data_IF_565362056492
#
_entry.id   IF_565362056492
#
_cell.length_a   1.000
_cell.length_b   1.000
_cell.length_c   1.000
_cell.angle_alpha   90.00
_cell.angle_beta   90.00
_cell.angle_gamma   90.00
#
_symmetry.space_group_name_H-M   'P 1'
#
loop_
_entity.id
_entity.type
_entity.pdbx_description
1 polymer ?
#
# COMPACT_ATOMS: atom_id res chain seq x y z
N UNK A 1 10.68 -14.42 19.55
CA UNK A 1 10.79 -13.58 18.16
C UNK A 1 11.71 -12.15 18.38
N UNK A 2 12.54 -11.86 17.79
CA UNK A 2 13.43 -10.85 17.64
C UNK A 2 12.49 -9.48 16.90
N UNK A 3 11.91 -8.33 17.91
CA UNK A 3 10.96 -7.29 17.33
C UNK A 3 11.65 -7.07 15.52
N UNK A 4 11.06 -6.97 14.80
CA UNK A 4 11.75 -6.37 13.76
C UNK A 4 12.14 -5.06 14.47
N UNK A 5 12.75 -3.89 14.18
CA UNK A 5 12.68 -2.96 14.14
C UNK A 5 12.79 -2.10 13.17
N UNK A 6 11.74 -1.39 12.81
CA UNK A 6 12.17 -0.62 11.02
C UNK A 6 12.38 0.80 11.61
N UNK A 7 12.92 1.23 11.29
CA UNK A 7 13.44 2.90 11.10
C UNK A 7 12.73 3.53 9.80
N UNK A 8 11.88 4.86 10.35
CA UNK A 8 12.01 5.34 9.53
C UNK A 8 12.06 6.92 9.52
N UNK A 9 11.97 7.70 8.88
CA UNK A 9 12.53 9.39 9.10
C UNK A 9 10.87 9.76 8.72
N UNK A 10 11.23 10.76 10.66
CA UNK A 10 10.07 11.60 10.53
C UNK A 10 10.11 12.49 9.99
N UNK A 11 8.89 13.30 9.14
CA UNK A 11 8.91 14.33 8.80
C UNK A 11 8.44 15.75 9.21
N UNK A 12 8.61 16.62 8.82
CA UNK A 12 7.73 18.36 9.01
C UNK A 12 6.74 18.21 7.90
N UNK A 13 5.56 18.95 8.06
CA UNK A 13 4.63 19.41 7.25
C UNK A 13 4.60 19.61 6.04
N UNK A 14 6.11 19.77 5.28
CA UNK A 14 6.69 19.93 4.23
C UNK A 14 7.32 18.93 3.62
N UNK A 15 7.13 17.66 4.47
CA UNK A 15 8.04 16.51 3.83
C UNK A 15 9.81 16.29 4.13
N UNK A 16 10.15 17.35 4.83
CA UNK A 16 11.49 17.64 4.94
C UNK A 16 11.82 16.59 6.19
N UNK A 17 12.82 15.99 6.04
CA UNK A 17 13.61 15.20 7.19
C UNK A 17 13.80 15.63 8.48
N UNK A 18 13.27 15.09 9.81
CA UNK A 18 13.55 15.64 10.45
C UNK A 18 14.44 14.96 12.15
N UNK A 19 14.02 13.24 11.71
CA UNK A 19 15.21 12.71 12.81
C UNK A 19 14.31 11.19 12.02
N UNK A 20 15.18 9.93 12.37
CA UNK A 20 15.09 8.71 12.45
C UNK A 20 14.06 7.92 13.69
N UNK A 21 13.67 7.33 13.34
CA UNK A 21 12.87 6.98 14.47
C UNK A 21 11.81 4.95 14.72
N UNK A 22 12.03 4.50 15.13
CA UNK A 22 11.01 3.38 15.34
C UNK A 22 9.09 3.08 14.95
N UNK A 23 8.90 2.55 13.56
CA UNK A 23 7.70 2.39 12.85
C UNK A 23 6.94 2.51 14.10
N UNK A 24 6.50 1.57 15.60
CA UNK A 24 5.37 1.06 15.84
C UNK A 24 5.80 2.84 17.34
N UNK A 25 6.83 3.06 17.55
CA UNK A 25 6.89 4.16 18.07
C UNK A 25 6.17 5.90 17.06
N UNK A 26 6.59 5.83 15.95
CA UNK A 26 5.61 6.40 15.09
C UNK A 26 4.20 6.17 14.61
N UNK A 27 4.11 5.89 14.98
CA UNK A 27 2.56 5.31 14.89
C UNK A 27 1.55 5.38 16.44
N UNK A 28 2.35 5.38 17.35
CA UNK A 28 1.81 5.76 18.76
C UNK A 28 1.61 7.15 19.18
N UNK A 29 2.66 7.78 18.48
CA UNK A 29 2.46 9.58 18.56
C UNK A 29 2.00 10.10 17.31
N UNK A 30 1.16 9.59 15.92
CA UNK A 30 0.55 9.81 15.48
C UNK A 30 1.73 11.17 14.62
N UNK A 31 3.27 10.84 14.26
CA UNK A 31 4.25 11.77 13.67
C UNK A 31 3.83 11.01 12.04
N UNK A 32 4.12 12.44 11.57
CA UNK A 32 4.17 12.09 9.56
C UNK A 32 5.52 11.48 9.33
N UNK A 33 5.71 10.55 8.64
CA UNK A 33 6.38 9.95 7.58
C UNK A 33 5.72 9.53 6.22
N UNK A 34 6.46 8.74 5.33
CA UNK A 34 6.08 8.18 4.29
C UNK A 34 6.31 7.12 4.23
N UNK A 35 4.94 6.52 3.26
CA UNK A 35 4.83 5.48 2.77
C UNK A 35 4.42 5.19 1.19
N UNK A 36 4.34 3.99 0.38
CA UNK A 36 4.12 3.87 -0.51
C UNK A 36 3.07 3.15 -0.75
N UNK A 37 2.03 2.99 -1.58
CA UNK A 37 1.62 2.05 -2.60
C UNK A 37 1.80 1.72 -3.71
N UNK A 38 1.45 0.59 -4.23
CA UNK A 38 1.55 0.01 -5.40
C UNK A 38 -0.03 -0.73 -5.88
N UNK A 39 -0.38 -0.07 -7.13
CA UNK A 39 -1.50 -0.86 -7.30
C UNK A 39 -1.05 -1.72 -8.73
N UNK A 40 -1.42 -3.33 -8.68
CA UNK A 40 -0.69 -3.77 -9.90
C UNK A 40 -2.50 -4.37 -10.86
N UNK A 41 -2.05 -3.96 -11.83
CA UNK A 41 -3.15 -4.30 -13.36
C UNK A 41 -2.68 -5.61 -14.11
N UNK A 42 -3.63 -6.42 -14.46
CA UNK A 42 -3.61 -7.35 -15.37
C UNK A 42 -4.12 -6.55 -16.96
N UNK A 43 -3.63 -7.39 -17.82
CA UNK A 43 -3.84 -7.10 -19.35
C UNK A 43 -5.22 -6.72 -19.62
N UNK A 44 -6.24 -7.44 -18.56
CA UNK A 44 -7.54 -6.40 -18.74
C UNK A 44 -8.39 -5.18 -18.04
N UNK A 45 -7.05 -4.91 -17.37
CA UNK A 45 -6.87 -3.40 -16.88
C UNK A 45 -7.69 -3.78 -15.49
N UNK A 46 -8.07 -4.83 -14.82
CA UNK A 46 -8.15 -5.60 -13.20
C UNK A 46 -7.12 -5.57 -12.29
N UNK A 47 -7.59 -4.74 -11.09
CA UNK A 47 -6.61 -4.28 -9.65
C UNK A 47 -6.60 -5.88 -9.35
N UNK A 48 -5.42 -6.20 -8.70
CA UNK A 48 -5.12 -6.99 -7.90
C UNK A 48 -5.31 -6.33 -6.48
N UNK A 49 -6.42 -7.14 -6.22
CA UNK A 49 -6.39 -6.94 -4.45
C UNK A 49 -5.99 -8.02 -3.45
N UNK A 50 -5.30 -8.13 -2.39
CA UNK A 50 -5.03 -8.97 -1.37
C UNK A 50 -5.86 -9.01 -0.29
N UNK A 51 -5.69 -10.33 0.25
CA UNK A 51 -6.69 -10.26 1.50
C UNK A 51 -5.35 -10.29 2.72
N UNK A 52 -6.20 -9.85 3.21
CA UNK A 52 -4.62 -9.56 4.41
C UNK A 52 -4.95 -10.78 5.51
N UNK A 53 -3.56 -11.12 5.69
CA UNK A 53 -3.57 -12.57 6.69
C UNK A 53 -4.18 -12.31 7.71
N UNK A 54 -4.71 -13.45 7.98
CA UNK A 54 -5.94 -13.43 9.37
C UNK A 54 -4.74 -13.15 10.58
N UNK A 55 -4.02 -13.60 11.11
CA UNK A 55 -2.71 -13.40 11.25
C UNK A 55 -2.31 -11.78 11.81
N UNK A 56 -2.78 -11.10 11.07
CA UNK A 56 -2.68 -9.79 11.31
C UNK A 56 -2.98 -9.31 12.19
N UNK A 57 -2.30 -8.19 12.69
CA UNK A 57 -2.60 -7.00 14.23
C UNK A 57 -4.01 -6.08 13.60
N UNK A 58 -3.92 -5.74 12.60
CA UNK A 58 -4.62 -4.70 11.99
C UNK A 58 -5.52 -4.99 10.68
N UNK A 59 -6.82 -4.81 10.64
CA UNK A 59 -7.62 -5.30 9.55
C UNK A 59 -7.44 -6.46 9.53
N UNK A 60 -7.25 -7.84 9.89
CA UNK A 60 -7.10 -8.77 9.45
C UNK A 60 -8.46 -9.60 8.68
N UNK A 61 -7.88 -9.92 7.27
CA UNK A 61 -8.94 -10.91 6.53
C UNK A 61 -9.84 -9.74 5.74
N UNK A 62 -9.33 -8.68 6.02
CA UNK A 62 -9.88 -7.42 5.02
C UNK A 62 -8.80 -7.46 3.73
N UNK A 63 -9.86 -6.91 2.52
CA UNK A 63 -9.15 -6.42 1.28
C UNK A 63 -8.09 -5.53 1.26
N UNK A 64 -6.96 -5.62 0.72
CA UNK A 64 -6.09 -4.24 1.26
C UNK A 64 -5.46 -4.30 -0.98
N UNK A 65 -5.25 -2.83 -0.78
CA UNK A 65 -4.49 -2.87 -1.98
C UNK A 65 -3.56 -3.45 -2.60
N UNK A 66 -2.99 -3.54 -3.23
CA UNK A 66 -1.94 -4.37 -4.31
C UNK A 66 -0.85 -4.94 -3.27
N UNK A 67 0.05 -3.66 -3.11
CA UNK A 67 1.20 -4.00 -2.47
C UNK A 67 1.40 -2.69 -1.47
N UNK A 68 1.93 -2.55 -0.31
CA UNK A 68 2.14 -1.09 0.51
C UNK A 68 3.27 -1.33 1.59
N UNK A 69 3.68 -0.19 2.24
CA UNK A 69 4.79 -0.01 3.14
C UNK A 69 5.10 1.24 3.31
N UNK A 70 6.19 1.30 4.83
CA UNK A 70 6.43 2.12 5.04
C UNK A 70 7.63 2.24 4.22
N UNK A 71 8.29 3.33 4.13
CA UNK A 71 9.89 3.86 3.23
C UNK A 71 10.71 4.35 4.82
N UNK A 72 11.38 3.17 4.80
CA UNK A 72 12.86 2.96 5.37
C UNK A 72 13.88 4.35 5.62
N UNK A 73 14.26 4.82 6.72
CA UNK A 73 15.60 5.54 6.66
C UNK A 73 16.35 5.45 5.53
N UNK A 74 16.61 6.32 4.87
CA UNK A 74 17.66 6.54 4.01
C UNK A 74 17.22 5.51 2.36
N UNK A 75 16.11 5.41 2.60
CA UNK A 75 15.53 4.71 1.59
C UNK A 75 14.71 5.67 0.43
N UNK A 76 14.62 5.47 -1.07
CA UNK A 76 13.86 6.40 -1.81
C UNK A 76 12.33 5.32 -2.01
N UNK A 77 11.57 6.44 -2.25
CA UNK A 77 10.05 5.82 -2.11
C UNK A 77 10.03 4.84 -3.19
N UNK A 78 10.49 4.91 -4.57
CA UNK A 78 10.66 3.94 -5.74
C UNK A 78 11.64 2.53 -4.85
N UNK A 79 12.59 2.35 -4.41
CA UNK A 79 13.20 1.20 -3.76
C UNK A 79 12.64 0.77 -2.49
N UNK A 80 11.91 1.97 -1.36
CA UNK A 80 10.30 0.95 -1.17
C UNK A 80 9.23 0.38 -1.73
N UNK A 81 8.61 1.06 -2.62
CA UNK A 81 7.65 0.13 -3.95
C UNK A 81 8.21 -0.98 -4.33
N UNK A 82 9.77 -0.91 -4.60
CA UNK A 82 9.66 -2.50 -5.73
C UNK A 82 10.41 -3.49 -4.32
N UNK A 83 10.61 -3.12 -3.49
CA UNK A 83 10.67 -3.89 -1.94
C UNK A 83 9.90 -4.52 -1.68
N UNK A 84 8.93 -3.56 -1.18
CA UNK A 84 7.39 -3.98 -0.89
C UNK A 84 6.52 -5.16 -1.67
N UNK A 85 7.04 -4.58 -2.91
CA UNK A 85 6.52 -5.32 -4.53
C UNK A 85 6.93 -6.97 -4.37
N UNK A 86 8.06 -7.04 -4.54
CA UNK A 86 9.14 -8.12 -4.20
C UNK A 86 8.69 -9.13 -2.46
N UNK A 87 8.61 -8.41 -1.57
CA UNK A 87 8.18 -8.72 -0.69
C UNK A 87 6.90 -9.40 -0.01
N UNK A 88 6.02 -8.85 -0.74
CA UNK A 88 4.63 -8.76 -0.83
C UNK A 88 3.75 -10.16 -1.68
N UNK A 89 4.23 -9.69 -2.97
CA UNK A 89 4.12 -10.91 -4.04
C UNK A 89 5.00 -11.49 -5.05
N UNK A 90 6.15 -10.95 -4.52
CA UNK A 90 6.83 -11.98 -5.35
C UNK A 90 7.46 -11.64 -6.71
N UNK A 91 7.14 -10.17 -7.13
CA UNK A 91 7.02 -9.61 -7.91
C UNK A 91 8.85 -8.54 -7.94
N UNK A 92 9.87 -9.32 -9.34
CA UNK A 92 11.09 -8.47 -9.10
C UNK A 92 11.25 -7.78 -10.48
N UNK A 93 12.01 -6.78 -10.52
CA UNK A 93 12.84 -6.16 -11.51
C UNK A 93 11.72 -5.47 -12.54
N UNK A 94 10.61 -4.88 -12.07
CA UNK A 94 9.22 -3.74 -12.22
C UNK A 94 10.00 -2.64 -12.77
N UNK A 95 9.19 -2.22 -13.79
CA UNK A 95 8.79 -0.56 -13.79
C UNK A 95 8.00 -0.23 -13.72
N UNK A 96 7.75 0.39 -12.27
CA UNK A 96 6.84 1.52 -11.57
C UNK A 96 6.58 2.83 -11.76
N UNK A 97 5.38 3.33 -12.32
CA UNK A 97 4.74 4.34 -13.01
C UNK A 97 4.06 5.26 -11.76
N UNK A 98 5.10 6.46 -11.38
CA UNK A 98 4.59 7.39 -10.30
C UNK A 98 3.38 7.89 -10.37
N UNK A 99 2.37 8.05 -9.75
CA UNK A 99 0.79 8.61 -10.48
C UNK A 99 0.50 9.59 -9.54
N UNK A 100 0.19 9.26 -8.35
CA UNK A 100 0.40 10.53 -7.48
C UNK A 100 0.85 10.76 -6.05
N UNK A 101 1.44 11.77 -5.58
CA UNK A 101 1.78 11.80 -4.04
C UNK A 101 0.63 12.63 -3.56
N UNK A 102 0.26 11.87 -2.63
CA UNK A 102 -0.70 12.55 -1.26
C UNK A 102 -0.55 12.93 0.17
N UNK A 103 -0.56 13.98 0.25
CA UNK A 103 0.04 14.69 1.56
C UNK A 103 -0.72 13.98 2.69
N UNK A 104 0.18 14.24 3.90
CA UNK A 104 -0.30 13.52 5.19
C UNK A 104 -1.29 14.16 5.76
N UNK A 105 -2.25 13.50 6.28
CA UNK A 105 -3.62 13.94 6.84
C UNK A 105 -3.73 12.64 7.60
N UNK A 106 -4.61 13.03 8.74
CA UNK A 106 -5.78 12.06 9.62
C UNK A 106 -6.48 10.95 8.97
N UNK A 107 -6.31 11.22 7.80
CA UNK A 107 -7.30 9.74 6.62
C UNK A 107 -6.02 9.16 6.16
N UNK A 108 -5.07 9.36 6.07
CA UNK A 108 -3.75 8.78 5.67
C UNK A 108 -3.34 8.19 6.61
N UNK A 109 -3.55 8.27 7.86
CA UNK A 109 -2.59 7.81 9.08
C UNK A 109 -1.23 8.71 9.29
N UNK A 110 -1.43 10.21 8.58
CA UNK A 110 -0.60 10.71 8.70
C UNK A 110 0.80 10.58 7.82
N UNK A 111 0.78 9.58 6.82
CA UNK A 111 1.42 9.45 6.14
C UNK A 111 1.63 10.45 4.82
N UNK A 112 2.81 10.68 4.00
CA UNK A 112 2.79 11.28 2.68
C UNK A 112 2.99 10.01 1.88
N UNK A 113 1.60 9.91 0.99
CA UNK A 113 1.61 8.82 0.14
C UNK A 113 1.96 9.07 -1.12
N UNK A 114 3.34 7.84 -1.63
CA UNK A 114 3.29 7.76 -3.53
C UNK A 114 2.96 6.24 -3.45
N UNK A 115 1.62 6.49 -4.84
CA UNK A 115 1.13 5.57 -5.37
C UNK A 115 1.63 5.30 -6.38
N UNK A 116 1.91 4.39 -6.59
CA UNK A 116 2.71 3.79 -8.07
C UNK A 116 1.99 2.79 -8.42
N UNK A 117 1.82 2.73 -9.82
CA UNK A 117 1.35 1.59 -10.67
C UNK A 117 2.57 0.63 -11.20
N UNK A 118 1.47 -0.56 -11.48
CA UNK A 118 2.46 -1.41 -12.59
C UNK A 118 1.06 -2.45 -13.32
N UNK A 119 1.50 -1.92 -14.64
CA UNK A 119 0.85 -2.63 -15.50
C UNK A 119 0.75 -3.52 -15.88
N UNK A 120 -0.04 -4.61 -16.57
CA UNK A 120 0.10 -5.57 -18.01
C UNK A 120 0.83 -7.14 -17.40
N UNK A 121 0.34 -7.01 -15.92
CA UNK A 121 0.93 -8.21 -15.14
C UNK A 121 0.28 -9.38 -15.35
N UNK A 122 1.05 -10.38 -15.92
CA UNK A 122 0.76 -11.48 -17.09
C UNK A 122 0.56 -13.22 -16.28
N UNK A 123 0.94 -12.78 -14.51
CA UNK A 123 0.64 -13.83 -14.20
C UNK A 123 -0.03 -13.54 -12.92
N UNK A 124 -0.83 -14.45 -11.77
CA UNK A 124 -1.41 -14.55 -10.54
C UNK A 124 -0.22 -14.15 -10.17
N UNK A 125 0.36 -13.06 -8.61
CA UNK A 125 1.30 -12.63 -8.00
C UNK A 125 1.31 -13.68 -6.96
N UNK A 126 2.74 -14.07 -6.37
CA UNK A 126 2.91 -15.26 -5.38
C UNK A 126 3.08 -14.77 -4.25
N UNK A 127 1.97 -14.48 -3.31
CA UNK A 127 1.49 -14.00 -1.86
C UNK A 127 2.45 -14.55 -1.21
N UNK A 128 3.11 -13.82 -0.26
CA UNK A 128 3.78 -14.04 0.81
C UNK A 128 2.86 -14.20 2.30
N UNK A 129 2.48 -15.84 2.48
CA UNK A 129 1.35 -15.84 3.10
C UNK A 129 1.43 -14.96 4.86
N UNK A 130 2.57 -14.66 5.56
CA UNK A 130 2.64 -13.87 6.32
C UNK A 130 1.87 -12.51 6.66
N UNK A 131 2.09 -11.94 4.92
CA UNK A 131 0.98 -10.79 3.92
C UNK A 131 -0.46 -10.77 4.13
N UNK A 132 -0.59 -11.98 3.41
CA UNK A 132 -2.28 -12.34 2.59
C UNK A 132 -2.88 -13.91 2.71
N UNK A 133 -3.62 -13.90 3.31
CA UNK A 133 -4.40 -15.29 2.77
C UNK A 133 -4.69 -15.81 1.16
N UNK A 134 -4.85 -14.84 0.30
CA UNK A 134 -5.55 -14.53 -1.18
C UNK A 134 -5.07 -13.31 -1.74
N UNK A 135 -5.65 -13.53 -3.07
CA UNK A 135 -5.84 -12.30 -3.78
C UNK A 135 -6.30 -12.81 -5.43
N UNK A 136 -7.03 -11.71 -5.71
CA UNK A 136 -7.61 -11.89 -6.69
C UNK A 136 -7.67 -10.16 -7.54
N UNK A 137 -7.96 -10.51 -9.30
CA UNK A 137 -7.74 -9.62 -9.60
C UNK A 137 -9.36 -8.70 -9.75
N UNK A 138 -9.60 -7.65 -9.98
CA UNK A 138 -10.88 -7.36 -9.66
C UNK A 138 -11.18 -5.92 -10.92
N UNK A 139 -12.30 -6.04 -11.60
CA UNK A 139 -13.03 -4.94 -12.38
C UNK A 139 -13.10 -3.89 -11.22
N UNK A 140 -13.35 -2.57 -12.46
CA UNK A 140 -13.44 -1.24 -11.61
C UNK A 140 -15.08 -1.87 -11.17
N UNK A 141 -16.13 -1.86 -11.97
CA UNK A 141 -17.47 -2.73 -11.86
C UNK A 141 -17.72 -3.43 -10.37
N UNK A 142 -16.73 -4.60 -10.14
CA UNK A 142 -16.22 -5.13 -9.07
C UNK A 142 -16.02 -4.30 -7.72
N UNK A 143 -15.24 -3.82 -7.79
CA UNK A 143 -14.57 -2.72 -6.67
C UNK A 143 -15.68 -1.51 -6.45
N UNK A 144 -16.32 -1.61 -7.12
CA UNK A 144 -17.77 -0.52 -7.20
C UNK A 144 -18.77 -1.13 -6.16
N UNK A 145 -18.66 -2.19 -6.80
CA UNK A 145 -19.94 -2.75 -6.22
C UNK A 145 -19.51 -3.40 -4.52
N UNK A 146 -18.05 -3.86 -4.55
CA UNK A 146 -17.41 -4.23 -3.20
C UNK A 146 -17.24 -3.27 -2.09
N UNK A 147 -16.98 -1.87 -2.29
CA UNK A 147 -17.29 -0.81 -1.97
C UNK A 147 -18.67 -0.03 -1.66
N UNK A 148 -19.12 -0.44 -2.28
CA UNK A 148 -21.14 -0.08 -2.12
C UNK A 148 -21.80 -1.10 -1.39
N UNK A 149 -21.66 -1.95 -0.83
CA UNK A 149 -22.15 -3.32 -0.73
C UNK A 149 -21.25 -3.85 0.83
N UNK A 150 -20.42 -3.94 1.02
CA UNK A 150 -19.29 -4.39 1.86
C UNK A 150 -17.92 -3.47 2.48
N UNK A 151 -18.24 -2.13 2.50
CA UNK A 151 -17.03 -1.08 2.49
C UNK A 151 -16.11 -1.59 4.06
N UNK A 152 -17.19 -2.22 5.25
CA UNK A 152 -16.09 -2.88 6.27
C UNK A 152 -15.35 -3.99 6.01
N UNK A 153 -15.27 -4.66 4.76
CA UNK A 153 -14.08 -5.63 4.74
C UNK A 153 -12.99 -5.19 4.04
N UNK A 154 -13.14 -3.53 3.84
CA UNK A 154 -11.92 -3.49 3.04
C UNK A 154 -11.06 -2.42 4.17
N UNK A 155 -9.96 -2.32 3.51
CA UNK A 155 -9.14 -1.72 4.54
C UNK A 155 -8.92 0.20 4.04
N UNK A 156 -9.02 0.90 5.18
CA UNK A 156 -9.14 2.41 4.98
C UNK A 156 -8.19 2.97 3.89
N UNK A 157 -7.20 2.31 3.96
CA UNK A 157 -6.53 2.68 2.88
C UNK A 157 -7.36 2.79 1.05
N UNK A 158 -7.40 1.66 1.14
CA UNK A 158 -8.41 1.08 -0.16
C UNK A 158 -9.56 2.20 -0.67
N UNK A 159 -10.56 1.85 0.63
CA UNK A 159 -11.62 2.96 0.46
C UNK A 159 -11.43 4.74 0.25
N UNK A 160 -10.36 4.65 0.67
CA UNK A 160 -9.71 6.26 0.64
C UNK A 160 -9.49 6.70 -1.02
N UNK A 161 -8.56 5.44 -1.61
CA UNK A 161 -8.16 5.83 -2.92
C UNK A 161 -9.28 5.79 -3.42
N UNK A 162 -10.15 4.78 -3.75
CA UNK A 162 -11.75 4.42 -4.11
C UNK A 162 -12.77 5.74 -4.25
N UNK A 163 -12.53 6.14 -3.11
CA UNK A 163 -13.46 7.71 -3.18
C UNK A 163 -12.79 8.34 -3.77
N UNK A 164 -11.57 8.85 -3.74
CA UNK A 164 -10.69 10.11 -4.44
C UNK A 164 -11.21 9.72 -5.89
N UNK A 165 -11.02 8.71 -6.37
CA UNK A 165 -11.05 8.36 -7.92
C UNK A 165 -9.50 7.78 -8.43
N UNK A 166 -8.51 7.24 -7.63
CA UNK A 166 -7.40 7.64 -7.80
C UNK A 166 -6.85 5.86 -8.39
N UNK A 167 -7.97 4.88 -8.11
CA UNK A 167 -7.88 3.49 -8.76
C UNK A 167 -7.63 2.82 -10.13
N UNK A 168 -8.54 3.61 -11.05
CA UNK A 168 -8.56 3.66 -12.47
C UNK A 168 -8.53 4.52 -13.30
N UNK A 169 -7.40 5.68 -13.09
CA UNK A 169 -7.87 6.91 -13.58
C UNK A 169 -6.26 7.17 -14.00
N UNK A 170 -5.48 6.41 -14.96
CA UNK A 170 -3.97 7.15 -14.43
C UNK A 170 -3.40 6.89 -16.37
N UNK A 171 -4.94 6.85 -16.66
CA UNK A 171 -4.77 6.52 -18.45
C UNK A 171 -4.17 7.92 -19.36
#
# INVERSE_FOLDING_TARGET
MKKKFIQVEVVDQNNRPLTSMDINEVHRQSLRHRSVIILVYDHEGKLFLQKRSSQKKLYAGRWDVSASGHVRTGESNEKAALRELEHELGIRSASLKLTHEIDASSETGYEFVTLYVLEKQNSIPELNSDEADSGYFYSENELDWLVREYRELLVPALVFLHDRDLLFKFK
#
